data_IF_870145421762
#
_entry.id   IF_870145421762
#
_cell.length_a   1.000
_cell.length_b   1.000
_cell.length_c   1.000
_cell.angle_alpha   90.00
_cell.angle_beta   90.00
_cell.angle_gamma   90.00
#
_symmetry.space_group_name_H-M   'P 1'
#
loop_
_entity.id
_entity.type
_entity.pdbx_description
1 polymer ?
#
# COMPACT_ATOMS: atom_id res chain seq x y z
N UNK A 1 -12.58 -6.95 0.15
CA UNK A 1 -11.58 -6.12 -0.27
C UNK A 1 -11.88 -4.45 0.20
N UNK A 2 -10.94 -4.30 1.08
CA UNK A 2 -11.16 -2.87 2.00
C UNK A 2 -10.66 -1.58 0.82
N UNK A 3 -11.79 -0.92 0.37
CA UNK A 3 -11.74 0.18 -0.20
C UNK A 3 -11.13 1.25 0.09
N UNK A 4 -9.88 1.60 0.37
CA UNK A 4 -9.32 2.56 1.05
C UNK A 4 -8.37 3.14 -0.86
N UNK A 5 -7.89 4.55 -0.20
CA UNK A 5 -7.16 5.13 -0.82
C UNK A 5 -5.95 5.22 -0.51
N UNK A 6 -4.63 5.00 -1.14
CA UNK A 6 -3.47 5.11 -0.88
C UNK A 6 -2.67 6.08 -1.74
N UNK A 7 -1.93 7.26 -0.91
CA UNK A 7 -1.31 8.23 -1.16
C UNK A 7 0.42 8.06 -0.99
N UNK A 8 0.90 7.40 -2.26
CA UNK A 8 2.61 7.23 -1.87
C UNK A 8 3.27 8.27 -2.26
N UNK A 9 4.43 8.35 -1.27
CA UNK A 9 5.52 9.50 -2.34
C UNK A 9 6.88 8.39 -2.46
N UNK A 10 7.67 9.41 -3.27
CA UNK A 10 8.94 8.68 -3.95
C UNK A 10 9.95 8.15 -2.78
N UNK A 11 9.83 9.05 -1.37
CA UNK A 11 10.82 8.27 -0.52
C UNK A 11 10.06 6.85 0.13
N UNK A 12 9.02 6.31 -0.18
CA UNK A 12 8.59 5.33 0.30
C UNK A 12 7.40 5.28 1.35
N UNK A 13 7.46 6.64 2.09
CA UNK A 13 6.03 6.59 2.76
C UNK A 13 4.71 6.63 2.47
N UNK A 14 4.07 6.22 2.76
CA UNK A 14 2.80 6.50 2.14
C UNK A 14 1.46 6.91 3.57
N UNK A 15 -0.04 7.24 3.18
CA UNK A 15 -0.57 7.74 3.48
C UNK A 15 -2.10 7.02 3.49
N UNK A 16 -2.31 5.89 3.93
CA UNK A 16 -3.67 5.04 3.95
C UNK A 16 -5.24 5.32 4.54
N UNK A 17 -6.04 5.94 3.42
CA UNK A 17 -7.34 6.34 4.25
C UNK A 17 -8.27 5.57 3.73
N UNK A 18 -9.84 5.79 4.62
CA UNK A 18 -10.69 4.83 3.97
C UNK A 18 -11.05 3.52 4.73
N UNK A 19 -9.62 3.36 5.54
CA UNK A 19 -10.20 1.99 6.59
C UNK A 19 -10.95 1.98 7.45
N UNK A 20 -11.80 0.83 8.33
CA UNK A 20 -12.29 1.06 9.62
C UNK A 20 -11.95 -0.06 10.87
N UNK A 21 -11.45 -0.85 10.02
CA UNK A 21 -10.52 -1.58 11.19
C UNK A 21 -8.63 -1.09 10.48
N UNK A 22 -7.98 -1.31 11.72
CA UNK A 22 -6.37 -1.74 11.41
C UNK A 22 -6.23 -2.88 10.60
N UNK A 23 -6.62 -3.73 10.34
CA UNK A 23 -6.34 -5.07 9.85
C UNK A 23 -7.00 -4.53 8.26
N UNK A 24 -7.93 -3.72 7.84
CA UNK A 24 -8.07 -2.99 6.54
C UNK A 24 -6.55 -2.50 6.07
N UNK A 25 -6.28 -2.03 7.18
CA UNK A 25 -4.87 -0.90 6.52
C UNK A 25 -3.61 -2.14 6.44
N UNK A 26 -2.77 -2.84 6.88
CA UNK A 26 -2.05 -3.80 6.95
C UNK A 26 -2.59 -5.09 5.30
N UNK A 27 -3.96 -4.79 5.48
CA UNK A 27 -4.15 -5.81 3.86
C UNK A 27 -4.10 -5.22 2.76
N UNK A 28 -4.60 -3.86 2.67
CA UNK A 28 -4.27 -2.84 1.78
C UNK A 28 -2.62 -2.65 1.44
N UNK A 29 -1.93 -2.63 2.55
CA UNK A 29 -0.63 -2.12 2.45
C UNK A 29 0.42 -3.31 1.61
N UNK A 30 -0.28 -4.68 2.20
CA UNK A 30 0.48 -5.96 1.63
C UNK A 30 -0.12 -5.81 0.01
N UNK A 31 -1.15 -5.71 0.02
CA UNK A 31 -1.91 -5.93 -1.86
C UNK A 31 -1.28 -4.48 -2.62
N UNK A 32 -0.70 -3.48 -2.06
CA UNK A 32 0.16 -2.72 -2.71
C UNK A 32 1.36 -3.15 -2.93
N UNK A 33 1.88 -3.23 -2.05
CA UNK A 33 3.55 -4.19 -2.09
C UNK A 33 3.59 -5.18 -2.48
N UNK A 34 2.94 -6.07 -2.95
CA UNK A 34 2.74 -7.15 -3.97
C UNK A 34 2.61 -6.46 -5.60
N UNK A 35 1.65 -5.90 -5.52
CA UNK A 35 1.35 -5.26 -6.97
C UNK A 35 2.66 -4.49 -7.69
N UNK A 36 3.11 -3.72 -6.59
CA UNK A 36 4.91 -3.02 -7.00
C UNK A 36 5.96 -4.12 -7.48
N UNK A 37 5.73 -4.90 -6.79
CA UNK A 37 6.61 -5.70 -6.90
C UNK A 37 6.56 -6.59 -8.07
N UNK A 38 5.61 -7.37 -8.43
CA UNK A 38 4.93 -7.76 -9.71
C UNK A 38 5.39 -6.82 -10.85
N UNK A 39 5.29 -5.39 -10.57
CA UNK A 39 5.02 -4.58 -11.49
C UNK A 39 6.75 -3.80 -11.63
N UNK A 40 7.60 -4.30 -10.83
CA UNK A 40 8.90 -4.11 -10.91
C UNK A 40 8.93 -2.74 -10.89
N UNK A 41 8.12 -2.41 -10.12
CA UNK A 41 8.09 -0.30 -9.79
C UNK A 41 8.93 -0.46 -8.37
N UNK A 42 9.05 -1.14 -7.35
CA UNK A 42 9.82 -1.15 -6.30
C UNK A 42 10.78 -1.79 -6.28
N UNK A 43 12.08 -1.27 -5.65
CA UNK A 43 13.73 -1.73 -5.69
C UNK A 43 13.99 -2.20 -4.01
N UNK A 44 14.85 -2.95 -3.61
CA UNK A 44 15.45 -2.35 -2.61
C UNK A 44 17.33 -2.76 -2.59
N UNK A 45 17.89 -1.76 -2.04
CA UNK A 45 19.33 -1.72 -1.94
C UNK A 45 19.81 -2.99 -1.23
#
# INVERSE_FOLDING_TARGET
EPKVVILLFASGKLVCTGAKREQDVYDAVQKLHVLLEEKKLIFYD
#
